data_IF_018482714967
#
_entry.id   IF_018482714967
#
_cell.length_a   1.000
_cell.length_b   1.000
_cell.length_c   1.000
_cell.angle_alpha   90.00
_cell.angle_beta   90.00
_cell.angle_gamma   90.00
#
_symmetry.space_group_name_H-M   'P 1'
#
loop_
_entity.id
_entity.type
_entity.pdbx_description
1 polymer ?
#
# COMPACT_ATOMS: atom_id res chain seq x y z
N UNK A 1 13.08 23.19 -3.81
CA UNK A 1 11.64 22.80 -2.94
C UNK A 1 10.67 22.18 -2.31
N UNK A 2 11.13 23.09 -1.06
CA UNK A 2 10.79 23.36 0.39
C UNK A 2 9.88 24.77 0.12
N UNK A 3 10.43 25.95 -0.20
CA UNK A 3 9.84 26.63 -0.39
C UNK A 3 8.13 26.70 -1.31
N UNK A 4 8.18 26.16 -2.46
CA UNK A 4 6.91 25.85 -3.26
C UNK A 4 5.86 25.16 -2.33
N UNK A 5 5.68 24.60 -1.55
CA UNK A 5 4.97 23.48 -0.54
C UNK A 5 4.82 24.72 0.05
N UNK A 6 5.08 25.53 1.02
CA UNK A 6 5.16 26.66 1.89
C UNK A 6 4.03 27.20 1.84
N UNK A 7 4.29 28.10 -0.02
CA UNK A 7 3.67 29.21 -0.38
C UNK A 7 2.21 28.60 -0.63
N UNK A 8 2.34 27.21 -1.32
CA UNK A 8 0.96 26.35 -1.58
C UNK A 8 0.02 26.09 -0.41
N UNK A 9 0.69 25.83 0.57
CA UNK A 9 0.15 25.42 2.22
C UNK A 9 -0.78 26.83 2.41
N UNK A 10 -0.03 27.69 2.36
CA UNK A 10 -0.98 28.83 2.98
C UNK A 10 -1.64 29.55 1.65
N UNK A 11 -1.69 29.90 0.53
CA UNK A 11 -2.97 29.75 -0.22
C UNK A 11 -3.75 28.90 -0.38
N UNK A 12 -3.67 27.71 0.09
CA UNK A 12 -4.88 26.86 -0.10
C UNK A 12 -5.56 26.82 1.85
N UNK A 13 -5.39 27.94 3.03
CA UNK A 13 -5.78 27.66 4.24
C UNK A 13 -5.71 26.79 4.57
N UNK A 14 -5.09 25.32 4.18
CA UNK A 14 -5.16 24.23 4.85
C UNK A 14 -4.20 24.84 6.33
N UNK A 15 -4.98 25.32 7.44
CA UNK A 15 -4.64 25.48 8.28
C UNK A 15 -4.44 24.10 9.16
N UNK A 16 -3.38 24.08 9.26
CA UNK A 16 -2.68 22.75 10.73
C UNK A 16 -1.27 22.84 10.32
N UNK A 17 -0.91 23.90 11.48
CA UNK A 17 0.75 24.25 11.52
C UNK A 17 1.38 23.25 12.14
N UNK A 18 1.80 22.11 11.58
CA UNK A 18 2.39 20.84 12.07
C UNK A 18 3.78 21.57 11.26
N UNK A 19 4.54 21.56 12.61
CA UNK A 19 6.09 21.95 12.00
C UNK A 19 6.54 20.64 11.40
N UNK A 20 7.23 20.79 10.72
CA UNK A 20 8.12 19.52 10.22
C UNK A 20 8.62 18.73 10.99
N UNK A 21 8.85 18.54 11.89
CA UNK A 21 9.40 18.09 13.08
C UNK A 21 7.88 17.18 13.41
N UNK A 22 6.48 17.74 13.64
CA UNK A 22 5.39 16.95 14.10
C UNK A 22 4.98 16.04 12.96
N UNK A 23 5.36 16.37 11.96
CA UNK A 23 4.81 15.84 10.26
C UNK A 23 5.93 14.15 10.06
N UNK A 24 7.29 14.83 10.69
CA UNK A 24 8.22 13.58 11.13
C UNK A 24 7.43 12.54 12.02
N UNK A 25 7.72 12.84 12.93
CA UNK A 25 7.04 12.34 14.41
C UNK A 25 5.76 11.45 13.80
N UNK A 26 5.17 12.29 13.22
CA UNK A 26 3.43 11.60 13.03
C UNK A 26 3.62 10.59 12.16
N UNK A 27 4.51 11.00 11.02
CA UNK A 27 4.81 9.82 9.65
C UNK A 27 5.49 8.13 10.55
N UNK A 28 6.50 8.60 11.22
CA UNK A 28 7.47 7.36 12.46
C UNK A 28 6.00 6.87 13.16
N UNK A 29 5.68 7.61 13.80
CA UNK A 29 4.70 6.98 15.09
C UNK A 29 3.79 6.20 14.57
N UNK A 30 3.35 6.23 13.36
CA UNK A 30 2.13 5.51 12.71
C UNK A 30 2.25 4.50 12.34
N UNK A 31 3.04 3.80 11.69
CA UNK A 31 3.07 2.20 11.97
C UNK A 31 2.86 1.40 13.26
N UNK A 32 4.21 1.95 14.67
CA UNK A 32 3.99 2.03 15.96
C UNK A 32 2.27 1.81 16.13
N UNK A 33 1.99 3.10 16.23
CA UNK A 33 -0.18 3.22 16.76
C UNK A 33 -0.52 1.72 16.38
N UNK A 34 -0.42 1.38 14.91
CA UNK A 34 -1.02 1.08 14.01
C UNK A 34 -0.95 -0.71 14.61
N UNK A 35 0.39 -0.90 15.02
CA UNK A 35 0.59 -2.02 15.36
C UNK A 35 -0.03 -2.29 16.85
N UNK A 36 -0.12 -1.65 17.75
CA UNK A 36 -0.31 -1.55 19.41
C UNK A 36 -1.76 -1.45 19.41
N UNK A 37 -2.51 -1.23 18.66
CA UNK A 37 -3.94 -1.00 18.61
C UNK A 37 -4.63 -2.54 17.82
N UNK A 38 -3.66 -3.44 16.89
CA UNK A 38 -4.08 -4.20 16.11
C UNK A 38 -3.17 -5.49 17.18
N UNK A 39 -2.39 -5.30 17.82
CA UNK A 39 -2.08 -6.29 18.70
C UNK A 39 -3.02 -6.17 20.02
N UNK A 40 -3.50 -5.38 20.68
CA UNK A 40 -4.14 -5.42 21.84
C UNK A 40 -5.72 -5.68 21.44
N UNK A 41 -6.17 -5.64 20.36
CA UNK A 41 -7.61 -5.86 20.10
C UNK A 41 -7.79 -7.95 19.65
N UNK A 42 -6.60 -7.87 18.77
CA UNK A 42 -7.01 -9.76 18.47
C UNK A 42 -7.50 -9.90 16.88
N UNK A 43 -8.10 -8.59 16.54
CA UNK A 43 -8.55 -9.07 15.23
C UNK A 43 -7.91 -9.33 14.33
N UNK A 44 -8.23 -10.88 13.93
CA UNK A 44 -7.70 -11.50 12.74
C UNK A 44 -8.24 -11.80 10.95
N UNK A 45 -8.09 -11.41 10.51
CA UNK A 45 -8.43 -11.65 9.00
C UNK A 45 -8.00 -12.66 8.13
N UNK A 46 -7.23 -13.81 8.70
CA UNK A 46 -6.83 -14.96 7.88
C UNK A 46 -6.78 -15.14 6.36
N UNK A 47 -6.08 -14.41 6.27
CA UNK A 47 -5.66 -13.99 4.74
C UNK A 47 -6.54 -13.50 4.06
N UNK A 48 -7.93 -13.21 3.91
CA UNK A 48 -8.67 -12.60 3.40
C UNK A 48 -8.46 -11.94 2.53
N UNK A 49 -7.43 -10.98 2.34
CA UNK A 49 -6.67 -9.87 1.82
C UNK A 49 -6.01 -10.30 0.64
N UNK A 50 -5.30 -11.47 0.91
CA UNK A 50 -4.73 -12.05 -0.24
C UNK A 50 -6.20 -12.62 -1.46
N UNK A 51 -6.89 -13.48 -1.02
CA UNK A 51 -7.96 -13.84 -1.78
C UNK A 51 -8.89 -12.55 -2.81
N UNK A 52 -8.85 -11.65 -2.07
CA UNK A 52 -9.40 -10.94 -2.17
C UNK A 52 -8.69 -9.93 -2.89
N UNK A 53 -7.27 -10.03 -2.95
CA UNK A 53 -6.39 -9.46 -3.88
C UNK A 53 -6.58 -9.37 -5.56
N UNK A 54 -6.87 -10.15 -6.36
CA UNK A 54 -7.07 -10.38 -7.92
C UNK A 54 -8.52 -8.66 -7.74
N UNK A 55 -9.23 -8.93 -6.72
CA UNK A 55 -10.53 -8.14 -6.86
C UNK A 55 -10.47 -6.96 -6.99
N UNK A 56 -8.80 -6.15 -6.47
CA UNK A 56 -8.36 -5.23 -6.01
C UNK A 56 -7.75 -4.31 -7.50
N UNK A 57 -8.20 -5.12 -8.45
CA UNK A 57 -7.55 -4.64 -9.61
C UNK A 57 -8.70 -3.19 -10.02
N UNK A 58 -9.93 -4.00 -9.62
CA UNK A 58 -11.19 -3.03 -10.31
C UNK A 58 -11.15 -1.65 -9.38
N UNK A 59 -12.05 -1.00 -9.93
CA UNK A 59 -12.31 0.23 -9.02
C UNK A 59 -12.90 -0.23 -7.97
N UNK A 60 -12.83 0.29 -6.67
CA UNK A 60 -13.28 0.64 -5.46
C UNK A 60 -14.28 0.64 -5.14
N UNK A 61 -15.26 1.40 -6.26
CA UNK A 61 -17.19 1.39 -6.39
C UNK A 61 -17.45 -0.10 -6.68
N UNK A 62 -16.66 -0.66 -7.37
CA UNK A 62 -17.18 -2.73 -7.14
C UNK A 62 -16.80 -3.08 -6.34
N UNK A 63 -15.33 -3.57 -5.78
CA UNK A 63 -15.23 -4.43 -4.48
C UNK A 63 -15.58 -3.51 -2.59
N UNK A 64 -15.34 -2.41 -3.27
CA UNK A 64 -15.95 -1.96 -1.71
C UNK A 64 -17.18 -1.94 -1.59
N UNK A 65 -18.06 -1.41 -2.60
CA UNK A 65 -19.58 -1.04 -2.65
C UNK A 65 -20.56 -2.18 -2.91
N UNK A 66 -20.04 -3.13 -3.84
CA UNK A 66 -21.10 -4.35 -4.70
C UNK A 66 -20.49 -5.33 -3.58
N UNK A 67 -19.27 -5.74 -3.81
CA UNK A 67 -18.59 -6.76 -2.69
C UNK A 67 -18.85 -6.69 -0.99
N UNK A 68 -18.74 -5.45 -0.90
CA UNK A 68 -18.71 -5.05 0.43
C UNK A 68 -17.00 -5.65 1.00
N UNK A 69 -16.33 -5.57 0.17
CA UNK A 69 -15.09 -6.20 0.79
C UNK A 69 -13.82 -5.14 1.61
N UNK A 70 -13.97 -5.19 2.82
CA UNK A 70 -13.09 -4.28 3.57
C UNK A 70 -11.17 -4.56 3.43
N UNK A 71 -10.76 -3.80 3.58
CA UNK A 71 -9.08 -3.89 4.04
C UNK A 71 -8.91 -3.76 4.84
N UNK A 72 -7.49 -4.50 5.14
CA UNK A 72 -6.73 -4.19 6.65
C UNK A 72 -6.53 -2.78 7.31
N UNK A 73 -6.69 -1.77 6.05
CA UNK A 73 -6.63 -0.07 6.36
C UNK A 73 -8.04 0.24 7.00
N UNK A 74 -8.78 -0.41 6.67
CA UNK A 74 -10.34 0.17 6.97
C UNK A 74 -10.43 -0.26 8.47
N UNK A 75 -10.30 -1.83 8.63
CA UNK A 75 -10.48 -2.33 10.52
C UNK A 75 -9.12 -1.51 11.35
N UNK A 76 -7.83 -1.37 11.07
CA UNK A 76 -7.52 -0.28 11.96
C UNK A 76 -8.01 0.91 12.01
N UNK A 77 -8.33 1.44 10.68
CA UNK A 77 -9.13 2.83 10.83
C UNK A 77 -10.12 3.22 11.79
N UNK A 78 -11.27 1.54 11.76
CA UNK A 78 -11.91 1.43 13.04
C UNK A 78 -11.44 1.70 13.85
N UNK A 79 -10.25 0.92 14.81
CA UNK A 79 -10.05 0.53 16.15
C UNK A 79 -9.27 1.44 16.61
N UNK A 80 -8.85 2.59 15.58
CA UNK A 80 -8.14 3.99 15.84
C UNK A 80 -9.05 4.95 16.06
N UNK A 81 -10.36 4.86 15.17
CA UNK A 81 -10.74 6.12 15.05
C UNK A 81 -12.53 5.71 15.90
N UNK A 82 -12.63 4.76 15.83
CA UNK A 82 -13.88 4.46 15.86
C UNK A 82 -15.09 4.04 15.28
N UNK A 83 -14.42 4.77 14.27
CA UNK A 83 -15.54 4.83 12.82
C UNK A 83 -14.25 4.82 11.50
N UNK A 84 -15.24 3.88 10.24
CA UNK A 84 -15.03 3.89 9.04
C UNK A 84 -14.88 5.10 7.93
N UNK A 85 -13.14 5.33 7.37
CA UNK A 85 -13.17 6.65 6.95
C UNK A 85 -14.61 6.97 6.02
N UNK A 86 -15.11 7.99 6.55
CA UNK A 86 -16.34 8.42 5.54
C UNK A 86 -17.49 8.94 6.72
N UNK A 87 -17.41 8.07 7.75
CA UNK A 87 -18.34 8.15 9.05
C UNK A 87 -18.37 9.50 9.55
N UNK A 88 -19.54 9.54 10.16
CA UNK A 88 -19.72 11.03 11.10
C UNK A 88 -19.62 10.85 12.22
N UNK A 89 -18.18 10.91 13.07
CA UNK A 89 -18.61 10.61 14.56
C UNK A 89 -18.15 11.66 15.85
N UNK A 90 -19.01 12.03 16.34
CA UNK A 90 -19.24 13.40 16.89
C UNK A 90 -19.09 14.70 16.58
N UNK A 91 -19.98 14.70 15.61
CA UNK A 91 -19.84 15.92 14.39
C UNK A 91 -18.37 16.25 13.44
N UNK A 92 -17.83 15.20 13.51
CA UNK A 92 -16.65 15.38 13.13
C UNK A 92 -16.51 14.19 11.77
N UNK A 93 -16.36 14.32 10.43
CA UNK A 93 -16.11 13.19 9.35
C UNK A 93 -14.96 12.62 9.50
N UNK A 94 -14.34 11.19 9.93
CA UNK A 94 -13.32 10.83 9.51
C UNK A 94 -12.61 10.99 8.01
N UNK A 95 -11.64 11.70 8.23
CA UNK A 95 -11.16 12.20 7.17
C UNK A 95 -9.92 11.52 6.42
N UNK A 96 -9.60 10.55 6.97
CA UNK A 96 -8.74 9.35 6.22
C UNK A 96 -8.45 8.56 6.46
N UNK A 97 -8.11 7.51 6.00
CA UNK A 97 -7.72 6.03 6.44
C UNK A 97 -6.42 5.60 6.99
N UNK A 98 -6.52 5.09 7.93
CA UNK A 98 -5.03 4.63 8.70
C UNK A 98 -4.22 3.84 8.19
N UNK A 99 -3.06 3.96 7.36
CA UNK A 99 -2.77 2.68 6.63
C UNK A 99 -1.72 1.52 7.72
N UNK A 100 -1.49 0.70 7.15
CA UNK A 100 -0.95 -0.47 7.66
C UNK A 100 0.65 -0.37 7.41
N UNK A 101 2.04 -0.39 8.59
CA UNK A 101 2.66 -1.12 7.83
C UNK A 101 2.72 -2.39 7.44
N UNK A 102 3.75 -2.93 6.73
CA UNK A 102 3.75 -4.49 6.08
C UNK A 102 3.95 -5.51 7.51
N UNK A 103 4.36 -5.09 8.60
CA UNK A 103 4.56 -5.85 10.06
C UNK A 103 3.01 -5.91 10.61
N UNK A 104 2.61 -4.87 10.51
CA UNK A 104 1.16 -4.74 11.11
C UNK A 104 0.25 -5.29 10.03
N UNK A 105 0.40 -5.12 8.97
CA UNK A 105 -0.60 -6.02 7.81
C UNK A 105 -0.08 -7.66 8.07
N UNK A 106 1.03 -8.02 8.27
CA UNK A 106 0.92 -9.41 8.15
C UNK A 106 0.50 -9.75 9.58
N UNK A 107 0.48 -9.15 10.90
CA UNK A 107 -0.09 -10.00 12.39
C UNK A 107 -1.56 -9.59 12.27
N UNK A 108 -2.26 -8.50 11.44
CA UNK A 108 -3.29 -8.57 11.27
C UNK A 108 -4.19 -10.11 10.50
N UNK A 109 -3.08 -10.85 9.93
CA UNK A 109 -3.60 -11.52 8.95
C UNK A 109 -3.56 -12.95 9.59
N UNK A 110 -2.90 -13.90 10.51
CA UNK A 110 -2.95 -14.61 11.69
C UNK A 110 -1.78 -14.68 13.08
N UNK A 111 -1.56 -13.30 13.42
CA UNK A 111 -0.78 -13.10 14.32
C UNK A 111 0.67 -13.44 13.93
N UNK A 112 1.54 -14.00 14.80
CA UNK A 112 3.36 -14.70 14.48
C UNK A 112 3.00 -15.32 13.10
N UNK A 113 2.09 -16.32 12.96
CA UNK A 113 1.79 -17.59 11.85
C UNK A 113 1.67 -15.76 10.41
N UNK A 114 0.55 -15.63 10.57
CA UNK A 114 0.92 -14.57 9.73
C UNK A 114 2.29 -13.45 9.34
N UNK A 115 2.91 -13.63 10.52
CA UNK A 115 3.97 -12.64 9.89
C UNK A 115 4.97 -13.38 9.16
N UNK A 116 4.87 -15.14 9.26
CA UNK A 116 6.42 -15.13 8.99
C UNK A 116 5.41 -15.90 7.00
N UNK A 117 4.66 -16.47 7.35
CA UNK A 117 3.67 -16.61 5.97
C UNK A 117 3.87 -15.25 4.99
N UNK A 118 3.30 -14.34 5.19
CA UNK A 118 3.41 -12.59 4.34
C UNK A 118 5.21 -12.38 4.36
N UNK A 119 5.70 -12.55 5.50
CA UNK A 119 7.51 -12.27 5.17
C UNK A 119 7.80 -13.19 3.88
N UNK A 120 7.90 -14.10 3.72
CA UNK A 120 7.82 -15.10 3.01
C UNK A 120 7.58 -14.84 1.77
N UNK A 121 5.80 -14.82 1.55
CA UNK A 121 5.08 -14.50 0.25
C UNK A 121 6.19 -13.14 -0.48
N UNK A 122 6.02 -12.17 0.68
CA UNK A 122 7.20 -11.20 0.21
C UNK A 122 8.21 -11.20 -0.66
N UNK A 123 8.90 -12.33 0.56
CA UNK A 123 10.62 -12.76 0.20
C UNK A 123 10.31 -13.05 -1.44
N UNK A 124 9.56 -13.74 -1.95
CA UNK A 124 9.14 -14.40 -3.21
C UNK A 124 8.92 -13.60 -3.99
N UNK A 125 7.66 -12.71 -3.76
CA UNK A 125 7.46 -11.46 -4.47
C UNK A 125 8.74 -10.75 -5.17
N UNK A 126 9.29 -10.14 -3.93
CA UNK A 126 10.63 -9.51 -4.32
C UNK A 126 11.25 -9.90 -5.48
N UNK A 127 12.03 -11.27 -4.88
CA UNK A 127 12.82 -12.03 -5.56
C UNK A 127 12.55 -12.35 -7.07
N UNK A 128 10.98 -12.20 -7.23
CA UNK A 128 10.13 -13.07 -8.60
C UNK A 128 10.62 -11.51 -9.54
N UNK A 129 10.59 -10.39 -9.17
CA UNK A 129 10.39 -9.31 -9.87
C UNK A 129 11.51 -8.43 -10.13
N UNK A 130 12.72 -8.53 -8.92
CA UNK A 130 14.26 -8.42 -8.76
C UNK A 130 14.68 -9.16 -10.51
N UNK A 131 14.53 -10.80 -10.51
CA UNK A 131 14.73 -11.48 -11.66
C UNK A 131 14.49 -11.04 -13.09
N UNK A 132 12.95 -10.46 -12.86
CA UNK A 132 12.59 -10.15 -14.08
C UNK A 132 13.01 -8.50 -14.57
N UNK A 133 13.70 -7.98 -13.62
CA UNK A 133 13.79 -6.35 -14.18
C UNK A 133 15.54 -7.06 -14.33
N UNK A 134 16.13 -7.71 -13.71
CA UNK A 134 17.64 -8.28 -14.03
C UNK A 134 18.03 -8.80 -15.58
N UNK A 135 16.64 -9.66 -16.03
CA UNK A 135 16.38 -10.43 -17.49
C UNK A 135 16.10 -9.00 -18.71
N UNK A 136 16.24 -7.64 -18.43
CA UNK A 136 15.88 -6.76 -19.60
C UNK A 136 17.32 -6.49 -19.85
N UNK A 137 17.39 -6.47 -21.40
CA UNK A 137 19.04 -6.63 -21.99
C UNK A 137 18.93 -4.86 -22.12
N UNK A 138 18.17 -3.69 -22.09
CA UNK A 138 18.49 -2.37 -22.34
C UNK A 138 19.15 -1.88 -20.97
N UNK A 139 20.31 -1.59 -21.09
CA UNK A 139 20.69 -1.02 -19.43
C UNK A 139 19.72 0.30 -18.53
N UNK A 140 19.05 1.44 -19.69
CA UNK A 140 18.44 2.14 -19.09
C UNK A 140 17.23 1.70 -18.93
N UNK A 141 16.14 0.66 -19.60
CA UNK A 141 15.29 0.60 -18.89
C UNK A 141 15.20 -0.46 -17.68
N UNK A 142 16.13 -0.91 -17.33
CA UNK A 142 16.40 -2.00 -16.34
C UNK A 142 17.31 -0.70 -15.12
N UNK A 143 17.42 0.25 -15.22
CA UNK A 143 17.70 0.93 -14.15
C UNK A 143 17.02 1.76 -13.68
N UNK A 144 15.74 2.25 -14.59
CA UNK A 144 14.76 3.12 -14.27
C UNK A 144 13.66 1.90 -13.69
N UNK A 145 13.15 0.91 -14.30
CA UNK A 145 12.46 -0.02 -13.24
C UNK A 145 13.08 -0.53 -12.36
N UNK A 146 14.37 -0.79 -11.81
CA UNK A 146 15.09 -1.26 -10.58
C UNK A 146 14.88 -0.21 -9.39
N UNK A 147 14.93 1.13 -10.32
CA UNK A 147 14.54 2.19 -8.93
C UNK A 147 13.05 2.36 -8.76
N UNK A 148 12.29 2.23 -9.56
CA UNK A 148 10.78 2.53 -9.43
C UNK A 148 10.52 1.45 -8.64
N UNK A 149 11.15 0.32 -9.00
CA UNK A 149 10.75 -1.04 -7.67
C UNK A 149 11.09 -0.97 -6.22
N UNK A 150 12.72 -0.18 -6.38
CA UNK A 150 12.93 -0.14 -5.06
C UNK A 150 12.24 0.67 -4.64
N UNK A 151 11.71 1.92 -4.83
CA UNK A 151 10.98 3.03 -3.98
C UNK A 151 9.16 2.51 -3.66
N UNK A 152 9.10 1.95 -4.80
CA UNK A 152 7.35 1.91 -4.71
C UNK A 152 6.92 0.08 -3.97
N UNK A 153 7.75 -0.85 -4.40
CA UNK A 153 7.91 -1.96 -3.69
C UNK A 153 8.44 -2.66 -2.51
N UNK A 154 9.68 -1.20 -2.06
CA UNK A 154 10.61 -1.70 -1.07
C UNK A 154 10.16 -0.48 -0.01
N UNK A 155 10.35 0.61 0.08
CA UNK A 155 10.12 1.99 0.61
C UNK A 155 8.72 1.95 0.94
N UNK A 156 7.78 2.01 0.24
CA UNK A 156 6.71 2.49 0.38
C UNK A 156 6.27 1.45 0.87
N UNK A 157 6.24 -0.22 0.15
CA UNK A 157 5.69 -1.31 0.79
C UNK A 157 5.68 -1.28 2.58
N UNK A 158 6.98 -0.74 2.67
CA UNK A 158 7.24 -1.23 4.11
C UNK A 158 6.45 -0.28 4.99
N UNK A 159 5.81 0.87 4.74
CA UNK A 159 5.27 2.06 5.29
C UNK A 159 3.85 1.52 4.99
N UNK A 160 3.19 1.27 4.26
CA UNK A 160 1.91 1.03 3.52
C UNK A 160 1.77 -0.89 3.12
N UNK A 161 1.44 -1.33 3.37
CA UNK A 161 1.94 -2.93 3.81
C UNK A 161 -0.06 -3.46 3.33
N UNK A 162 -0.47 -2.68 2.97
CA UNK A 162 -1.93 -2.97 2.30
C UNK A 162 -2.30 -3.57 1.24
N UNK A 163 -2.48 -5.04 0.70
CA UNK A 163 -2.46 -5.39 -0.50
C UNK A 163 -3.60 -4.48 -1.54
N UNK A 164 -4.65 -3.90 -0.92
CA UNK A 164 -5.47 -2.98 -1.90
C UNK A 164 -4.81 -1.74 -2.50
N UNK A 165 -3.79 -1.31 -1.23
CA UNK A 165 -2.89 -0.21 -1.23
C UNK A 165 -1.85 -0.23 -2.65
N UNK A 166 -1.14 -1.61 -2.39
CA UNK A 166 0.14 -2.13 -3.02
C UNK A 166 -0.46 -2.05 -4.59
N UNK A 167 -1.65 -2.65 -5.03
CA UNK A 167 -2.40 -2.98 -6.21
C UNK A 167 -2.64 -1.75 -6.89
N UNK A 168 -3.34 -1.00 -6.38
CA UNK A 168 -4.04 0.75 -6.61
C UNK A 168 -2.68 1.63 -6.82
N UNK A 169 -1.91 2.03 -6.04
CA UNK A 169 -0.48 2.37 -6.58
C UNK A 169 0.30 1.99 -7.08
N UNK A 170 0.47 1.11 -7.43
CA UNK A 170 0.94 0.37 -8.79
C UNK A 170 0.69 -0.29 -9.88
N UNK A 171 -0.38 -0.14 -9.97
CA UNK A 171 -1.54 -0.27 -11.71
C UNK A 171 -0.31 -0.41 -13.02
N UNK A 172 -0.12 1.18 -12.58
CA UNK A 172 0.50 1.49 -14.13
C UNK A 172 2.20 0.35 -14.42
N UNK A 173 2.48 -0.15 -13.09
CA UNK A 173 3.40 -0.83 -13.45
C UNK A 173 3.35 -2.48 -14.08
N UNK A 174 2.35 -2.77 -13.27
CA UNK A 174 1.36 -3.76 -13.37
C UNK A 174 0.85 -4.24 -15.15
N UNK A 175 0.39 -2.33 -15.76
CA UNK A 175 0.03 -2.46 -16.95
C UNK A 175 1.47 -3.19 -18.08
N UNK A 176 2.04 -1.88 -17.43
CA UNK A 176 3.94 -2.34 -18.38
C UNK A 176 4.40 -3.82 -18.89
N UNK A 177 4.00 -4.31 -17.41
CA UNK A 177 4.83 -5.49 -18.01
C UNK A 177 3.81 -6.84 -18.26
N UNK A 178 2.13 -6.04 -18.62
CA UNK A 178 1.12 -6.97 -19.34
C UNK A 178 1.61 -6.56 -20.48
N UNK A 179 1.93 -5.28 -20.76
CA UNK A 179 1.57 -4.61 -22.16
C UNK A 179 3.42 -5.52 -22.87
N UNK A 180 4.13 -5.37 -21.97
CA UNK A 180 5.84 -5.88 -22.97
C UNK A 180 5.64 -7.36 -23.09
N UNK A 181 4.61 -8.15 -21.91
CA UNK A 181 4.59 -9.56 -22.02
C UNK A 181 4.14 -9.82 -23.20
N UNK A 182 2.82 -9.12 -23.72
CA UNK A 182 2.55 -9.25 -24.87
C UNK A 182 3.41 -8.92 -26.16
N UNK A 183 3.65 -7.75 -26.18
CA UNK A 183 4.96 -7.47 -27.55
C UNK A 183 5.95 -8.38 -27.69
N UNK A 184 6.75 -9.41 -26.42
CA UNK A 184 7.25 -9.82 -26.50
C UNK A 184 6.85 -11.06 -27.16
N UNK A 185 5.76 -11.65 -26.87
CA UNK A 185 4.95 -13.06 -27.73
C UNK A 185 4.79 -12.95 -28.90
N UNK A 186 4.13 -11.71 -29.38
CA UNK A 186 4.17 -11.28 -30.47
C UNK A 186 5.05 -10.95 -31.38
N UNK A 187 6.10 -10.68 -31.44
CA UNK A 187 7.77 -10.45 -31.95
C UNK A 187 8.68 -11.97 -31.97
N UNK A 188 8.16 -12.78 -31.22
CA UNK A 188 8.50 -14.22 -31.14
C UNK A 188 7.91 -14.61 -32.44
N UNK A 189 7.09 -14.36 -32.47
CA UNK A 189 6.11 -15.26 -33.45
C UNK A 189 6.09 -14.56 -35.37
N UNK A 190 7.12 -13.55 -35.20
CA UNK A 190 7.63 -12.95 -36.48
C UNK A 190 8.63 -13.56 -36.85
N UNK A 191 9.59 -14.23 -36.29
CA UNK A 191 10.88 -15.29 -36.33
C UNK A 191 10.97 -15.95 -36.74
#
# INVERSE_FOLDING_TARGET
>A
MPIAFVVMDRLWSRTGESSLFSLLVSSISYPFAAFIVNFQNGAYRFFKDFIQGPFYFLPSSIWSSRLNFTTANNETTYLISGAYKGDAIGGNIVSGTTPNDILTFAYIQADIIGVIIVGFLLGVFLRYFHNKIMRQNIAGIKFMLYSYFIVRFIINLTLYGDVAHIIASNWGFIIYFVLFGIYKKTKISWS
#
